data_IF_671449837033
#
_entry.id   IF_671449837033
#
_cell.length_a   1.000
_cell.length_b   1.000
_cell.length_c   1.000
_cell.angle_alpha   90.00
_cell.angle_beta   90.00
_cell.angle_gamma   90.00
#
_symmetry.space_group_name_H-M   'P 1'
#
loop_
_entity.id
_entity.type
_entity.pdbx_description
1 polymer ?
#
# COMPACT_ATOMS: atom_id res chain seq x y z
N UNK A 1 -10.55 26.37 -1.61
CA UNK A 1 -9.81 25.31 -1.49
C UNK A 1 -9.83 24.40 -2.71
N UNK A 2 -8.88 23.89 -3.47
CA UNK A 2 -8.86 23.44 -4.53
C UNK A 2 -8.93 22.22 -3.93
N UNK A 3 -9.92 21.14 -4.16
CA UNK A 3 -9.63 19.16 -3.93
C UNK A 3 -8.78 19.01 -4.79
N UNK A 4 -7.65 18.39 -4.24
CA UNK A 4 -6.86 17.52 -5.36
C UNK A 4 -7.50 16.78 -5.69
N UNK A 5 -7.37 16.94 -7.47
CA UNK A 5 -7.56 15.65 -8.26
C UNK A 5 -7.32 14.20 -7.80
N UNK A 6 -8.33 13.35 -8.01
CA UNK A 6 -8.44 11.92 -7.44
C UNK A 6 -7.10 11.45 -7.90
N UNK A 7 -6.60 11.79 -9.33
CA UNK A 7 -5.22 11.09 -9.60
C UNK A 7 -4.21 11.24 -8.58
N UNK A 8 -4.33 12.31 -7.90
CA UNK A 8 -3.09 13.08 -6.60
C UNK A 8 -2.58 11.87 -6.02
N UNK A 9 -4.08 11.38 -5.08
CA UNK A 9 -3.85 10.43 -4.00
C UNK A 9 -2.94 9.33 -3.99
N UNK A 10 -3.27 8.56 -5.23
CA UNK A 10 -2.30 6.83 -6.15
C UNK A 10 -1.08 7.37 -6.61
N UNK A 11 -0.23 8.85 -6.50
CA UNK A 11 0.71 9.03 -6.89
C UNK A 11 1.66 9.46 -5.44
N UNK A 12 1.02 9.77 -4.43
CA UNK A 12 2.18 9.94 -2.90
C UNK A 12 2.66 8.04 -2.49
N UNK A 13 1.59 7.15 -2.81
CA UNK A 13 2.34 5.79 -2.32
C UNK A 13 3.16 4.83 -3.43
N UNK A 14 3.40 5.07 -4.32
CA UNK A 14 4.46 4.39 -5.41
C UNK A 14 5.59 4.58 -4.59
N UNK A 15 6.44 5.32 -3.73
CA UNK A 15 7.58 6.12 -3.52
C UNK A 15 8.07 4.39 -2.26
N UNK A 16 6.54 4.29 -1.91
CA UNK A 16 7.45 3.13 -0.70
C UNK A 16 7.46 1.67 -0.85
N UNK A 17 7.29 0.88 -2.63
CA UNK A 17 7.03 -0.32 -2.58
C UNK A 17 8.44 -0.45 -3.33
N UNK A 18 9.21 -0.16 -3.54
CA UNK A 18 10.21 -0.16 -3.96
C UNK A 18 11.57 -0.68 -3.12
N UNK A 19 12.29 -2.06 -2.93
CA UNK A 19 12.90 -2.85 -3.01
C UNK A 19 12.91 -3.79 -1.49
N UNK A 20 12.46 -4.66 -1.60
CA UNK A 20 12.35 -5.82 -1.20
C UNK A 20 13.41 -6.58 -1.69
N UNK A 21 14.45 -7.12 -1.08
CA UNK A 21 15.74 -8.00 -1.54
C UNK A 21 14.86 -9.57 -1.15
N UNK A 22 15.31 -10.80 -1.88
CA UNK A 22 14.90 -11.93 -2.66
C UNK A 22 14.97 -12.74 -1.09
N UNK A 23 14.09 -12.88 -0.10
CA UNK A 23 14.42 -14.10 0.98
C UNK A 23 14.13 -15.76 0.26
N UNK A 24 15.01 -16.47 0.93
CA UNK A 24 14.89 -18.07 -0.04
C UNK A 24 13.59 -18.74 0.47
N UNK A 25 13.08 -19.23 -0.29
CA UNK A 25 11.46 -19.79 0.40
C UNK A 25 11.72 -21.30 0.21
N UNK A 26 11.17 -21.62 2.18
CA UNK A 26 11.35 -23.07 2.51
C UNK A 26 9.81 -23.01 2.16
N UNK A 27 9.59 -24.44 1.74
CA UNK A 27 7.98 -25.25 2.07
C UNK A 27 7.44 -25.23 3.39
N UNK A 28 6.49 -24.73 4.17
CA UNK A 28 6.05 -24.92 5.14
C UNK A 28 4.74 -26.19 5.10
N UNK A 29 4.89 -27.14 5.78
CA UNK A 29 3.50 -28.07 6.84
C UNK A 29 3.02 -27.30 7.52
N UNK A 30 2.07 -26.95 8.36
CA UNK A 30 1.31 -25.79 9.19
C UNK A 30 1.77 -26.99 10.37
N UNK A 31 2.47 -26.79 11.52
CA UNK A 31 2.05 -26.82 12.90
C UNK A 31 2.13 -25.22 13.13
N UNK A 32 1.35 -24.82 14.41
CA UNK A 32 1.24 -23.49 15.30
C UNK A 32 2.25 -23.33 15.56
N UNK A 33 3.16 -21.91 15.05
CA UNK A 33 4.26 -22.05 15.30
C UNK A 33 4.35 -20.43 16.01
N UNK A 34 5.97 -20.28 16.74
CA UNK A 34 5.71 -19.54 17.63
C UNK A 34 5.69 -18.23 17.22
N UNK A 35 5.00 -17.45 17.70
CA UNK A 35 4.68 -15.42 17.04
C UNK A 35 5.53 -14.90 17.87
N UNK A 36 6.44 -14.42 17.30
CA UNK A 36 7.37 -13.36 17.76
C UNK A 36 7.29 -11.74 17.26
N UNK A 37 7.05 -10.28 17.86
CA UNK A 37 6.80 -9.32 17.85
C UNK A 37 7.87 -8.17 18.05
N UNK A 38 8.96 -7.65 17.04
CA UNK A 38 9.62 -6.84 17.33
C UNK A 38 9.41 -5.67 16.97
N UNK A 39 9.86 -4.20 17.99
CA UNK A 39 9.36 -3.05 17.95
C UNK A 39 11.13 -2.38 17.76
N UNK A 40 11.00 -1.50 16.53
CA UNK A 40 11.68 -0.44 16.97
C UNK A 40 11.39 1.20 16.44
N UNK A 41 12.22 2.09 17.11
CA UNK A 41 12.11 3.51 16.67
C UNK A 41 13.46 4.71 16.45
N UNK A 42 12.69 5.32 15.94
CA UNK A 42 13.82 6.92 15.31
C UNK A 42 13.03 8.46 15.54
N UNK A 43 13.81 9.12 15.66
CA UNK A 43 13.66 10.63 15.67
C UNK A 43 14.80 11.38 14.78
N UNK A 44 14.42 11.55 13.50
CA UNK A 44 15.39 12.47 13.07
C UNK A 44 15.23 13.80 12.49
N UNK A 45 15.63 14.96 12.51
CA UNK A 45 15.18 16.21 11.78
C UNK A 45 13.76 16.17 12.00
N UNK A 46 13.24 16.52 13.45
CA UNK A 46 11.42 16.35 13.51
C UNK A 46 10.51 15.14 13.48
N UNK A 47 11.14 14.35 12.23
CA UNK A 47 10.41 13.39 12.31
C UNK A 47 10.72 12.06 12.89
N UNK A 48 9.03 11.59 13.03
CA UNK A 48 9.22 10.14 13.69
C UNK A 48 8.77 8.88 13.26
N UNK A 49 9.79 7.88 13.33
CA UNK A 49 9.26 6.29 12.30
C UNK A 49 9.11 5.52 13.68
N UNK A 50 8.27 4.82 13.87
CA UNK A 50 8.42 3.79 14.38
C UNK A 50 7.80 2.39 13.44
N UNK A 51 8.59 1.17 13.51
CA UNK A 51 8.33 -0.16 13.08
C UNK A 51 8.02 -1.22 13.89
N UNK A 52 6.97 -1.73 13.51
CA UNK A 52 6.42 -3.51 14.39
C UNK A 52 7.05 -4.34 13.29
N UNK A 53 7.40 -5.40 13.67
CA UNK A 53 7.39 -6.55 12.66
C UNK A 53 7.06 -7.92 13.63
N UNK A 54 5.92 -8.60 12.91
CA UNK A 54 5.81 -10.26 13.48
C UNK A 54 6.23 -10.76 12.68
N UNK A 55 6.79 -11.99 13.48
CA UNK A 55 7.32 -13.20 12.77
C UNK A 55 6.29 -14.46 13.10
N UNK A 56 6.97 -15.39 12.28
CA UNK A 56 5.93 -16.91 12.52
C UNK A 56 6.78 -17.64 12.38
N UNK A 57 7.79 -18.86 13.54
CA UNK A 57 8.84 -19.79 13.09
C UNK A 57 10.05 -18.68 12.39
N UNK A 58 10.28 -17.55 12.71
CA UNK A 58 11.45 -16.52 12.38
C UNK A 58 11.27 -16.20 10.92
N UNK A 59 10.01 -16.18 10.40
CA UNK A 59 9.57 -15.42 9.08
C UNK A 59 8.82 -14.63 9.11
N UNK A 60 9.13 -12.73 8.70
CA UNK A 60 8.53 -12.38 8.73
C UNK A 60 6.82 -12.18 7.98
N UNK A 61 6.20 -11.92 8.96
CA UNK A 61 4.47 -12.62 8.57
C UNK A 61 3.76 -10.73 8.08
N UNK A 62 4.12 -9.92 8.90
CA UNK A 62 3.88 -8.51 8.85
C UNK A 62 4.65 -7.46 9.20
N UNK A 63 4.79 -6.53 8.69
CA UNK A 63 5.38 -5.09 9.30
C UNK A 63 4.60 -3.80 9.26
N UNK A 64 4.47 -2.95 10.20
CA UNK A 64 3.53 -1.96 10.51
C UNK A 64 5.05 -0.79 10.31
N UNK A 65 4.27 0.11 9.91
CA UNK A 65 5.59 1.28 9.85
C UNK A 65 3.98 2.53 10.14
N UNK A 66 4.54 3.37 10.74
CA UNK A 66 3.93 4.88 11.72
C UNK A 66 5.01 5.55 11.52
N UNK A 67 4.63 7.01 10.59
CA UNK A 67 5.43 8.17 10.03
C UNK A 67 4.98 9.19 10.49
N UNK A 68 5.49 9.88 12.28
CA UNK A 68 5.30 11.72 11.77
C UNK A 68 6.14 12.24 11.01
N UNK A 69 5.52 13.25 10.63
CA UNK A 69 6.41 14.62 10.11
C UNK A 69 6.68 15.74 10.50
N UNK A 70 6.62 15.36 12.03
CA UNK A 70 6.73 16.67 12.38
C UNK A 70 6.96 16.35 14.14
N UNK A 71 7.50 16.91 14.73
CA UNK A 71 7.22 16.68 16.30
C UNK A 71 5.87 17.26 17.00
N UNK A 72 5.42 16.86 16.90
CA UNK A 72 3.60 17.58 17.42
C UNK A 72 3.31 15.87 17.76
N UNK A 73 3.82 14.76 17.81
CA UNK A 73 3.27 13.76 18.45
C UNK A 73 2.35 12.87 17.95
N UNK A 74 1.73 13.36 16.35
CA UNK A 74 0.89 13.14 15.93
C UNK A 74 1.05 12.20 14.58
N UNK A 75 1.09 11.20 14.38
CA UNK A 75 1.12 9.91 13.29
C UNK A 75 0.57 10.70 12.35
N UNK A 76 1.21 10.90 11.37
CA UNK A 76 0.60 11.18 10.16
C UNK A 76 0.07 10.36 9.03
N UNK A 77 1.10 8.85 8.89
CA UNK A 77 0.69 7.67 7.83
C UNK A 77 1.43 6.25 8.63
N UNK A 78 0.31 5.44 8.36
CA UNK A 78 0.71 3.99 8.68
C UNK A 78 0.64 3.70 7.41
N UNK A 79 1.95 2.61 7.14
CA UNK A 79 2.12 1.87 6.10
C UNK A 79 1.82 0.15 6.64
N UNK A 80 1.25 -0.84 6.16
CA UNK A 80 1.56 -2.07 6.29
C UNK A 80 1.79 -3.19 5.15
N UNK A 81 2.41 -3.98 5.60
CA UNK A 81 3.01 -4.91 4.73
C UNK A 81 2.56 -6.37 5.12
N UNK A 82 1.64 -7.32 4.58
CA UNK A 82 1.65 -8.71 4.90
C UNK A 82 2.55 -9.33 3.80
N UNK A 83 3.06 -10.27 4.68
CA UNK A 83 4.21 -11.51 3.97
C UNK A 83 3.34 -12.89 3.97
N UNK A 84 3.56 -13.70 2.83
CA UNK A 84 3.26 -14.84 2.97
C UNK A 84 4.59 -15.93 2.54
N UNK A 85 4.86 -16.89 3.34
CA UNK A 85 6.47 -17.60 2.62
C UNK A 85 7.51 -16.86 1.94
N UNK A 86 7.60 -15.86 2.69
CA UNK A 86 8.15 -14.58 2.38
C UNK A 86 8.35 -13.28 1.21
N UNK A 87 7.10 -13.55 0.90
CA UNK A 87 6.97 -12.84 -0.42
C UNK A 87 5.73 -11.71 0.15
N UNK A 88 5.65 -10.71 -0.61
CA UNK A 88 4.53 -9.95 -0.01
C UNK A 88 3.46 -10.55 -0.43
N UNK A 89 2.09 -10.26 -0.15
CA UNK A 89 1.21 -10.64 -1.03
C UNK A 89 -0.02 -8.95 -0.87
N UNK A 90 0.14 -8.27 0.38
CA UNK A 90 -0.63 -7.19 0.65
C UNK A 90 0.50 -5.69 1.28
N UNK A 91 0.04 -4.57 0.86
CA UNK A 91 0.26 -3.31 1.15
C UNK A 91 -0.71 -2.34 1.11
N UNK A 92 -0.57 -1.95 2.59
CA UNK A 92 -1.59 -0.35 2.22
C UNK A 92 -0.90 0.95 2.85
N UNK A 93 -1.25 1.76 2.92
CA UNK A 93 -0.77 3.05 3.62
C UNK A 93 -2.15 3.98 3.65
N UNK A 94 -2.29 4.59 5.41
CA UNK A 94 -3.28 5.19 5.43
C UNK A 94 -2.87 6.78 6.16
N UNK A 95 -3.35 7.59 5.05
CA UNK A 95 -2.50 8.80 5.22
C UNK A 95 -4.03 9.46 6.29
N UNK A 96 -3.34 9.53 7.36
CA UNK A 96 -4.33 10.01 8.74
C UNK A 96 -4.79 11.48 8.72
N UNK A 97 -4.34 12.36 7.96
CA UNK A 97 -4.68 13.41 7.53
C UNK A 97 -5.78 14.13 6.55
N UNK A 98 -5.88 13.22 5.63
CA UNK A 98 -6.81 13.29 4.66
C UNK A 98 -7.69 12.14 4.94
N UNK A 99 -7.61 11.21 6.41
CA UNK A 99 -8.48 10.15 5.97
C UNK A 99 -8.39 9.06 4.72
N UNK A 100 -7.21 8.64 4.06
CA UNK A 100 -7.45 8.01 3.15
C UNK A 100 -6.81 7.01 2.83
N UNK A 101 -7.21 5.96 2.49
CA UNK A 101 -5.95 4.62 2.67
C UNK A 101 -5.93 4.23 1.22
N UNK A 102 -5.04 3.90 0.36
CA UNK A 102 -4.73 2.43 -0.31
C UNK A 102 -4.13 1.64 0.00
N UNK A 103 -4.64 0.69 -0.54
CA UNK A 103 -3.69 -0.97 -0.54
C UNK A 103 -3.87 -1.41 -1.69
N UNK A 104 -3.07 -2.32 -2.17
CA UNK A 104 -2.18 -2.97 -3.51
C UNK A 104 -2.28 -4.69 -2.76
N UNK A 105 -2.64 -5.16 -3.90
CA UNK A 105 -2.13 -6.73 -3.94
C UNK A 105 -1.29 -7.27 -4.89
N UNK A 106 -0.82 -8.22 -4.04
CA UNK A 106 0.73 -8.87 -4.84
C UNK A 106 0.27 -10.52 -4.79
N UNK A 107 0.97 -11.01 -5.88
CA UNK A 107 1.58 -12.58 -6.26
C UNK A 107 2.74 -12.84 -6.97
N UNK A 108 3.67 -13.44 -5.82
CA UNK A 108 4.79 -13.69 -6.33
C UNK A 108 5.85 -12.39 -6.89
N UNK A 109 5.39 -11.47 -5.83
CA UNK A 109 6.50 -10.11 -6.15
C UNK A 109 6.06 -9.55 -7.60
N UNK A 110 4.76 -9.84 -7.73
CA UNK A 110 4.07 -8.73 -8.84
C UNK A 110 2.79 -7.79 -8.46
N UNK A 111 2.60 -7.01 -8.62
CA UNK A 111 1.19 -6.08 -7.97
C UNK A 111 0.51 -6.69 -9.10
N UNK A 112 -0.99 -7.17 -8.38
CA UNK A 112 -2.10 -7.27 -9.43
C UNK A 112 -3.40 -6.65 -9.56
N UNK A 113 -3.35 -5.97 -8.33
CA UNK A 113 -4.70 -4.77 -8.29
C UNK A 113 -3.92 -3.82 -7.19
N UNK A 114 -4.33 -2.65 -7.26
CA UNK A 114 -4.95 -1.64 -6.36
C UNK A 114 -6.11 -1.01 -5.99
N UNK A 115 -6.54 -0.36 -4.58
CA UNK A 115 -8.04 -0.02 -4.49
C UNK A 115 -7.35 0.98 -3.82
N UNK A 116 -8.11 2.29 -3.94
CA UNK A 116 -8.36 3.15 -3.05
C UNK A 116 -9.63 3.84 -2.16
N UNK A 117 -9.46 3.91 -1.20
CA UNK A 117 -10.59 5.03 -0.46
C UNK A 117 -9.75 6.49 -0.35
N UNK A 118 -10.25 7.17 -0.83
CA UNK A 118 -10.47 8.71 -1.20
C UNK A 118 -10.70 9.94 -0.49
N UNK A 119 -12.12 9.27 -0.12
CA UNK A 119 -12.64 10.27 0.61
C UNK A 119 -12.67 10.05 2.43
N UNK A 120 -12.64 8.63 2.90
CA UNK A 120 -12.49 8.31 4.11
C UNK A 120 -13.71 7.68 4.41
N UNK A 121 -14.86 6.73 3.72
CA UNK A 121 -15.78 6.30 4.43
C UNK A 121 -15.77 4.88 4.22
N UNK A 122 -14.42 4.49 4.32
CA UNK A 122 -14.20 2.86 4.11
C UNK A 122 -14.50 1.97 2.71
N UNK A 123 -15.28 2.96 1.67
CA UNK A 123 -15.37 2.60 0.64
C UNK A 123 -14.40 2.89 -0.12
N UNK A 124 -14.13 1.71 -0.95
CA UNK A 124 -12.80 1.90 -1.89
C UNK A 124 -13.26 2.19 -3.03
N UNK A 125 -13.43 3.64 -3.94
CA UNK A 125 -13.69 3.72 -5.12
C UNK A 125 -13.18 3.54 -6.10
N UNK A 126 -11.84 3.53 -5.94
CA UNK A 126 -11.60 3.57 -6.94
C UNK A 126 -10.56 1.53 -6.77
N UNK A 127 -10.47 0.92 -8.20
CA UNK A 127 -9.96 -0.23 -8.40
C UNK A 127 -8.90 0.09 -9.50
N UNK A 128 -7.69 -0.49 -9.76
CA UNK A 128 -7.14 -0.49 -10.81
C UNK A 128 -6.22 -2.05 -10.83
N UNK A 129 -6.31 -2.18 -12.08
CA UNK A 129 -5.74 -3.40 -12.46
C UNK A 129 -4.15 -3.27 -13.21
N UNK A 130 -3.40 -4.69 -12.91
CA UNK A 130 -2.32 -4.31 -13.80
C UNK A 130 -1.55 -5.24 -14.39
N UNK A 131 -0.70 -5.08 -15.76
CA UNK A 131 -0.17 -6.03 -16.36
C UNK A 131 1.06 -6.83 -15.49
N UNK A 132 1.92 -7.53 -15.86
CA UNK A 132 3.11 -8.55 -15.38
C UNK A 132 3.94 -7.23 -15.70
N UNK A 133 4.14 -6.11 -16.35
CA UNK A 133 5.05 -4.81 -15.98
C UNK A 133 4.64 -4.15 -15.32
N UNK A 134 3.78 -4.39 -14.23
CA UNK A 134 3.35 -3.24 -13.41
C UNK A 134 2.72 -2.00 -13.70
N UNK A 135 2.08 -2.09 -15.05
CA UNK A 135 1.65 -1.00 -15.32
C UNK A 135 0.00 -0.81 -15.59
N UNK A 136 -0.74 0.27 -15.25
CA UNK A 136 -2.09 0.11 -14.85
C UNK A 136 -2.42 -0.46 -16.04
N UNK A 137 -3.56 -1.07 -16.19
CA UNK A 137 -4.12 -1.55 -17.72
C UNK A 137 -5.81 -1.26 -17.72
N UNK A 138 -6.68 -0.70 -16.73
CA UNK A 138 -7.71 -0.77 -16.72
C UNK A 138 -7.98 -0.53 -15.13
N UNK A 139 -8.90 0.29 -15.37
CA UNK A 139 -9.51 0.72 -13.61
C UNK A 139 -10.77 0.83 -13.36
N UNK A 140 -11.86 0.69 -12.52
CA UNK A 140 -12.77 1.20 -12.23
C UNK A 140 -12.97 1.78 -11.56
N UNK A 141 -14.48 2.29 -11.43
CA UNK A 141 -15.19 3.38 -9.94
C UNK A 141 -16.42 2.84 -9.28
N UNK A 142 -16.17 2.29 -8.10
CA UNK A 142 -17.07 1.94 -7.22
C UNK A 142 -18.28 3.16 -6.50
N UNK A 143 -19.25 2.57 -6.82
CA UNK A 143 -20.30 3.98 -6.36
C UNK A 143 -20.78 3.65 -4.69
N UNK A 144 -21.49 4.25 -4.35
CA UNK A 144 -21.67 4.13 -2.64
C UNK A 144 -22.76 3.01 -2.45
N UNK A 145 -23.44 3.06 -3.59
CA UNK A 145 -24.54 2.12 -4.26
C UNK A 145 -23.95 0.71 -4.15
N UNK A 146 -22.74 0.54 -4.36
CA UNK A 146 -22.25 -0.90 -5.09
C UNK A 146 -22.27 -1.35 -6.33
N UNK A 147 -22.86 -0.38 -7.11
CA UNK A 147 -22.60 -0.47 -8.42
C UNK A 147 -20.66 0.09 -9.12
N UNK A 148 -20.51 -0.79 -10.10
CA UNK A 148 -19.03 -0.52 -10.38
C UNK A 148 -19.27 -0.29 -12.14
N UNK A 149 -18.34 0.52 -11.95
CA UNK A 149 -18.36 1.27 -13.94
C UNK A 149 -17.14 1.14 -14.68
N UNK A 150 -16.49 0.92 -15.16
CA UNK A 150 -15.34 1.09 -16.14
C UNK A 150 -14.68 2.74 -15.99
N UNK A 151 -13.71 2.97 -15.71
CA UNK A 151 -13.24 4.37 -15.94
C UNK A 151 -13.30 4.76 -17.74
N UNK A 152 -13.63 5.63 -17.44
CA UNK A 152 -13.17 6.72 -19.10
C UNK A 152 -12.20 6.35 -19.65
N UNK A 153 -12.08 5.99 -21.08
CA UNK A 153 -10.68 5.76 -21.66
C UNK A 153 -10.04 7.06 -21.31
N UNK A 154 -10.22 7.87 -21.42
CA UNK A 154 -9.70 9.85 -21.36
C UNK A 154 -8.97 9.54 -19.78
N UNK A 155 -9.81 9.36 -18.83
CA UNK A 155 -9.60 9.00 -17.40
C UNK A 155 -8.28 8.08 -17.03
N UNK A 156 -8.22 6.49 -17.80
CA UNK A 156 -7.46 5.93 -17.74
C UNK A 156 -6.17 6.11 -18.37
N UNK A 157 -5.93 7.47 -19.36
CA UNK A 157 -4.91 7.30 -19.78
C UNK A 157 -4.51 8.55 -19.01
N UNK A 158 -4.79 9.36 -18.51
CA UNK A 158 -4.30 10.13 -17.26
C UNK A 158 -4.06 9.43 -16.08
N UNK A 159 -4.46 8.30 -15.69
CA UNK A 159 -3.74 7.75 -14.49
C UNK A 159 -2.32 6.56 -15.03
N UNK A 160 -2.65 6.76 -16.23
CA UNK A 160 -1.29 5.34 -16.72
C UNK A 160 0.04 6.37 -16.59
N UNK A 161 -0.28 7.76 -17.02
CA UNK A 161 0.46 8.67 -17.59
C UNK A 161 1.02 9.06 -16.17
N UNK A 162 0.13 8.97 -14.74
CA UNK A 162 0.63 9.09 -13.70
C UNK A 162 1.56 8.40 -13.14
N UNK A 163 1.18 7.36 -13.36
CA UNK A 163 1.73 5.99 -13.06
C UNK A 163 3.71 5.99 -13.59
N UNK A 164 3.74 6.44 -15.07
CA UNK A 164 4.83 6.22 -15.89
C UNK A 164 5.94 6.86 -15.01
N UNK A 165 5.55 8.05 -14.68
CA UNK A 165 6.24 9.78 -14.22
C UNK A 165 6.49 9.31 -12.77
N UNK A 166 5.87 8.04 -12.12
CA UNK A 166 6.36 7.45 -10.43
C UNK A 166 7.61 6.07 -11.05
N UNK A 167 7.93 5.75 -11.96
CA UNK A 167 8.91 4.99 -12.02
C UNK A 167 10.75 5.11 -13.18
N UNK A 168 10.54 6.88 -13.12
CA UNK A 168 11.13 7.36 -13.57
C UNK A 168 12.04 7.89 -12.12
#
# INVERSE_FOLDING_TARGET
>A
MIKPSKTEVVVAFLLFTCKTGALAQQEATVPQGKTETKGSQSRKGGKYKRITETFTDNVLTARREEVSLRDDGRINFVFVKLFRDGQLTYASAFDKDKNRTVRSYHHKGTMLAMEADEDGDNIFETLILFNVGEEPVEAFERNKDGTVAQLSKERLEVLKKSFAKLQE
#
